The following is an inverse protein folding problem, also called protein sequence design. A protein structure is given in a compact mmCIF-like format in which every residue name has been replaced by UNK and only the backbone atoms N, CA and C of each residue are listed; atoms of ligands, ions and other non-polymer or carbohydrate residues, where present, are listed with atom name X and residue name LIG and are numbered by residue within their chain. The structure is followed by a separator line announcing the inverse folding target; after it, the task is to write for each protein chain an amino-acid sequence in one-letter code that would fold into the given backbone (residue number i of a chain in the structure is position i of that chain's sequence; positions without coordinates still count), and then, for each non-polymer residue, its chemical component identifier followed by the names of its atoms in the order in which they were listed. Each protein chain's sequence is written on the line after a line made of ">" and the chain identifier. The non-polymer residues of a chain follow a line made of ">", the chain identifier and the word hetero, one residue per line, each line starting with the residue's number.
data_IF_307929011638
#
_entry.id   IF_307929011638
#
_cell.length_a   1.000
_cell.length_b   1.000
_cell.length_c   1.000
_cell.angle_alpha   90.00
_cell.angle_beta   90.00
_cell.angle_gamma   90.00
#
_symmetry.space_group_name_H-M   'P 1'
#
loop_
_entity.id
_entity.type
_entity.pdbx_description
1 polymer ?
#
# COMPACT_ATOMS: atom_id res chain seq x y z
N UNK A 1 29.94 -16.26 0.01
CA UNK A 1 28.57 -15.39 0.29
C UNK A 1 28.51 -14.67 1.47
N UNK A 2 28.25 -13.23 0.71
CA UNK A 2 28.18 -12.04 1.86
C UNK A 2 26.65 -12.59 2.26
N UNK A 3 25.86 -12.86 3.13
CA UNK A 3 24.63 -12.50 3.73
C UNK A 3 23.54 -11.47 3.85
N UNK A 4 23.01 -11.29 2.65
CA UNK A 4 22.35 -10.51 2.41
C UNK A 4 20.84 -10.90 3.16
N UNK A 5 20.39 -10.18 4.65
CA UNK A 5 19.07 -10.85 4.84
C UNK A 5 18.66 -11.80 5.64
N UNK A 6 18.29 -11.79 7.09
CA UNK A 6 18.23 -12.89 7.88
C UNK A 6 16.81 -13.56 7.12
N UNK A 7 16.78 -14.40 6.25
CA UNK A 7 16.33 -15.84 5.62
C UNK A 7 17.23 -16.77 5.69
N UNK A 8 16.93 -17.82 6.47
CA UNK A 8 18.00 -19.12 6.46
C UNK A 8 17.13 -19.87 5.83
N UNK A 9 17.44 -20.63 4.48
CA UNK A 9 16.34 -21.74 4.07
C UNK A 9 17.18 -23.35 4.86
N UNK A 10 16.34 -24.18 5.25
CA UNK A 10 16.50 -25.01 6.09
C UNK A 10 16.66 -26.43 5.07
N UNK A 11 17.40 -27.21 4.42
CA UNK A 11 17.29 -28.42 3.48
C UNK A 11 17.51 -29.65 3.75
N UNK A 12 16.76 -29.51 5.38
CA UNK A 12 17.71 -30.87 5.80
C UNK A 12 16.41 -31.98 5.09
N UNK A 13 17.31 -33.36 5.06
CA UNK A 13 16.44 -34.69 5.25
C UNK A 13 14.93 -34.73 5.93
N UNK A 14 14.84 -34.52 7.46
CA UNK A 14 14.03 -34.47 7.64
C UNK A 14 12.75 -33.31 7.67
N UNK A 15 12.79 -32.73 6.80
CA UNK A 15 12.15 -31.74 6.53
C UNK A 15 11.56 -32.32 5.00
N UNK A 16 12.27 -32.74 3.98
CA UNK A 16 12.17 -33.38 3.13
C UNK A 16 11.27 -34.86 3.24
N UNK A 17 11.14 -35.85 4.71
CA UNK A 17 10.46 -36.02 4.35
C UNK A 17 9.03 -35.92 4.86
N UNK A 18 9.34 -34.78 5.96
CA UNK A 18 7.81 -34.38 6.13
C UNK A 18 6.67 -33.67 5.62
N UNK A 19 7.18 -32.99 4.74
CA UNK A 19 6.86 -32.12 3.55
C UNK A 19 6.51 -32.98 2.27
N UNK A 20 7.00 -34.31 2.08
CA UNK A 20 6.78 -35.32 1.25
C UNK A 20 5.48 -36.01 1.38
N UNK A 21 4.21 -35.90 0.80
CA UNK A 21 2.81 -35.95 0.34
C UNK A 21 2.67 -37.39 -0.40
N UNK A 22 2.52 -38.76 -0.25
CA UNK A 22 2.00 -39.74 -1.57
C UNK A 22 0.75 -39.59 -2.20
N UNK A 23 0.25 -38.63 -1.86
CA UNK A 23 -0.91 -37.98 -2.25
C UNK A 23 -1.24 -37.15 -3.55
N UNK A 24 0.18 -36.80 -3.69
CA UNK A 24 0.68 -35.76 -5.20
C UNK A 24 0.79 -37.00 -5.82
N UNK A 25 0.21 -36.79 -7.08
CA UNK A 25 0.48 -37.76 -8.01
C UNK A 25 1.78 -37.63 -9.14
N UNK A 26 1.94 -36.96 -9.15
CA UNK A 26 3.20 -35.33 -10.18
C UNK A 26 4.48 -35.54 -8.90
N UNK A 27 5.52 -36.43 -9.76
CA UNK A 27 7.11 -36.00 -8.79
C UNK A 27 7.26 -34.91 -9.46
N UNK A 28 8.33 -33.96 -8.75
CA UNK A 28 8.77 -32.66 -9.13
C UNK A 28 10.45 -32.97 -8.49
N UNK A 29 11.53 -32.39 -9.39
CA UNK A 29 13.03 -32.13 -9.08
C UNK A 29 13.14 -30.97 -7.96
N UNK A 30 13.95 -31.32 -6.80
CA UNK A 30 14.13 -30.07 -5.51
C UNK A 30 15.39 -31.02 -5.74
N UNK A 31 15.92 -31.50 -6.25
CA UNK A 31 17.76 -31.78 -6.42
C UNK A 31 18.41 -30.34 -5.72
N UNK A 32 18.20 -29.10 -6.62
CA UNK A 32 18.68 -27.65 -6.31
C UNK A 32 18.67 -27.37 -4.65
N UNK A 33 17.49 -27.87 -4.10
CA UNK A 33 17.78 -27.32 -2.42
C UNK A 33 18.00 -28.34 -1.64
N UNK A 34 17.46 -29.92 -1.71
CA UNK A 34 17.58 -30.70 -0.75
C UNK A 34 18.49 -32.04 -1.26
N UNK A 35 18.93 -31.96 -2.64
CA UNK A 35 20.51 -32.74 -3.32
C UNK A 35 19.92 -33.78 -3.71
N UNK A 36 20.96 -34.61 -4.49
CA UNK A 36 20.37 -35.44 -5.84
C UNK A 36 19.60 -36.80 -5.09
N UNK A 37 19.33 -37.04 -3.80
CA UNK A 37 17.93 -37.54 -3.98
C UNK A 37 16.79 -37.51 -3.97
N UNK A 38 16.49 -35.33 -4.28
CA UNK A 38 15.24 -35.03 -4.34
C UNK A 38 14.66 -34.74 -5.86
N UNK A 39 15.44 -35.49 -6.85
CA UNK A 39 14.96 -35.49 -8.35
C UNK A 39 13.40 -35.75 -8.39
N UNK A 40 12.87 -36.63 -7.93
CA UNK A 40 11.78 -36.95 -8.51
C UNK A 40 11.11 -37.41 -6.50
N UNK A 41 10.35 -36.17 -6.17
CA UNK A 41 9.29 -36.28 -5.22
C UNK A 41 8.13 -35.60 -5.03
N UNK A 42 7.29 -36.52 -4.52
CA UNK A 42 5.74 -35.85 -4.40
C UNK A 42 5.68 -34.92 -3.37
N UNK A 43 5.47 -33.66 -3.51
CA UNK A 43 5.82 -32.76 -2.61
C UNK A 43 4.89 -31.36 -3.57
N UNK A 44 4.10 -30.70 -2.14
CA UNK A 44 3.48 -29.26 -3.12
C UNK A 44 4.63 -28.33 -3.60
N UNK A 45 4.22 -28.44 -5.17
CA UNK A 45 4.90 -27.20 -5.61
C UNK A 45 4.49 -25.78 -5.54
N UNK A 46 4.11 -25.33 -4.63
CA UNK A 46 3.61 -23.91 -4.77
C UNK A 46 4.56 -23.30 -3.70
N UNK A 47 4.56 -24.74 -2.67
CA UNK A 47 5.95 -24.38 -1.51
C UNK A 47 7.14 -24.96 -1.76
N UNK A 48 7.47 -26.19 -2.72
CA UNK A 48 8.75 -26.53 -2.96
C UNK A 48 9.03 -26.62 -4.54
N UNK A 49 8.72 -25.54 -5.23
CA UNK A 49 9.04 -25.32 -7.14
C UNK A 49 10.11 -26.23 -7.93
N UNK A 50 9.58 -26.42 -8.74
CA UNK A 50 10.39 -27.94 -9.68
C UNK A 50 11.73 -26.71 -10.41
N UNK A 51 12.74 -27.19 -10.03
CA UNK A 51 14.12 -26.67 -10.70
C UNK A 51 13.54 -26.28 -11.60
N UNK A 52 13.25 -26.51 -12.79
CA UNK A 52 12.54 -25.96 -13.95
C UNK A 52 12.17 -24.30 -14.02
N UNK A 53 11.14 -24.29 -12.54
CA UNK A 53 10.38 -23.62 -12.44
C UNK A 53 11.49 -22.19 -11.88
N UNK A 54 12.35 -22.57 -10.98
CA UNK A 54 13.16 -21.50 -10.07
C UNK A 54 14.45 -21.49 -11.07
N UNK A 55 14.49 -21.99 -12.15
CA UNK A 55 15.66 -21.61 -12.85
C UNK A 55 14.91 -20.22 -14.10
N UNK A 56 13.64 -20.32 -14.13
CA UNK A 56 12.99 -18.78 -14.60
C UNK A 56 12.91 -17.97 -14.15
N UNK A 57 12.94 -18.14 -12.52
CA UNK A 57 12.88 -16.59 -12.01
C UNK A 57 14.39 -15.98 -11.60
N UNK A 58 14.41 -14.87 -10.89
CA UNK A 58 15.56 -13.84 -10.92
C UNK A 58 14.89 -13.62 -9.23
N UNK A 59 16.33 -13.99 -8.73
CA UNK A 59 16.62 -13.69 -6.82
C UNK A 59 16.26 -11.74 -6.88
N UNK A 60 15.28 -11.50 -6.08
CA UNK A 60 15.24 -9.86 -6.17
C UNK A 60 16.66 -9.63 -4.77
N UNK A 61 17.18 -8.81 -5.54
CA UNK A 61 18.58 -8.35 -5.31
C UNK A 61 17.99 -6.67 -4.59
N UNK A 62 18.90 -5.87 -3.90
CA UNK A 62 18.20 -4.22 -3.11
C UNK A 62 18.88 -3.69 -4.67
N UNK A 63 18.02 -2.65 -5.06
CA UNK A 63 18.11 -1.74 -5.84
C UNK A 63 19.24 -0.90 -5.64
N UNK A 64 19.61 -0.92 -4.87
CA UNK A 64 21.03 0.14 -3.74
C UNK A 64 20.51 1.88 -4.38
N UNK A 65 21.27 2.84 -4.84
CA UNK A 65 21.12 3.88 -5.64
C UNK A 65 19.99 3.69 -6.80
N UNK A 66 18.99 2.82 -7.23
CA UNK A 66 18.03 2.22 -7.68
C UNK A 66 16.73 2.44 -6.82
N UNK A 67 16.64 2.57 -5.99
CA UNK A 67 15.62 2.28 -4.81
C UNK A 67 14.92 3.05 -4.79
N UNK A 68 15.34 4.18 -4.91
CA UNK A 68 14.61 5.56 -4.90
C UNK A 68 13.62 5.92 -6.65
N UNK A 69 14.07 5.72 -7.84
CA UNK A 69 13.53 5.49 -8.57
C UNK A 69 12.69 4.51 -8.72
N UNK A 70 12.54 2.87 -8.06
CA UNK A 70 11.44 2.41 -8.02
C UNK A 70 10.63 2.46 -7.23
N UNK A 71 10.68 2.92 -6.24
CA UNK A 71 9.90 3.83 -5.02
C UNK A 71 8.97 5.02 -5.91
N UNK A 72 9.72 6.08 -6.27
CA UNK A 72 8.69 7.03 -7.15
C UNK A 72 7.77 6.08 -8.21
N UNK A 73 8.11 5.26 -8.79
CA UNK A 73 7.43 4.70 -9.94
C UNK A 73 6.44 3.82 -9.30
N UNK A 74 6.83 3.20 -8.14
CA UNK A 74 5.53 2.19 -7.13
C UNK A 74 4.49 3.26 -6.46
N UNK A 75 5.00 4.46 -5.87
CA UNK A 75 4.33 5.68 -5.72
C UNK A 75 3.26 6.04 -6.77
N UNK A 76 3.95 6.45 -8.08
CA UNK A 76 2.74 6.43 -8.89
C UNK A 76 1.78 5.53 -9.62
N UNK A 77 2.17 4.31 -9.76
CA UNK A 77 1.20 3.24 -9.34
C UNK A 77 0.00 3.14 -8.64
N UNK A 78 0.50 3.05 -7.13
CA UNK A 78 -0.53 3.69 -6.13
C UNK A 78 -0.80 4.81 -5.93
N UNK A 79 -0.80 5.79 -6.90
CA UNK A 79 -1.80 6.49 -6.80
C UNK A 79 -1.54 7.76 -5.37
N UNK A 80 -0.40 7.72 -4.55
CA UNK A 80 -0.23 8.63 -3.47
C UNK A 80 -0.14 9.43 -3.22
N UNK A 81 -0.15 10.63 -4.56
CA UNK A 81 -0.62 11.45 -4.86
C UNK A 81 -1.67 11.53 -4.54
N UNK A 82 -2.40 12.65 -3.50
CA UNK A 82 -3.92 12.89 -3.50
C UNK A 82 -4.18 14.04 -4.55
N UNK A 83 -4.39 13.49 -5.48
CA UNK A 83 -4.89 13.99 -7.31
C UNK A 83 -4.58 15.47 -7.27
N UNK A 84 -4.34 16.22 -8.02
CA UNK A 84 -4.29 17.42 -7.87
C UNK A 84 -5.54 18.48 -7.92
N UNK A 85 -6.22 17.12 -8.75
CA UNK A 85 -7.94 17.73 -8.28
C UNK A 85 -8.85 17.37 -7.24
N UNK A 86 -8.28 16.49 -6.63
CA UNK A 86 -9.10 16.34 -5.52
C UNK A 86 -8.47 17.45 -4.52
N UNK A 87 -7.03 17.88 -4.98
CA UNK A 87 -6.91 18.84 -3.76
C UNK A 87 -7.38 20.12 -3.74
N UNK A 88 -7.72 20.55 -5.49
CA UNK A 88 -8.69 21.93 -5.43
C UNK A 88 -9.92 21.57 -5.40
N UNK A 89 -10.61 20.36 -5.51
CA UNK A 89 -11.91 20.22 -4.96
C UNK A 89 -12.23 20.63 -3.45
N UNK A 90 -11.33 20.08 -2.68
CA UNK A 90 -11.49 20.28 -1.09
C UNK A 90 -10.88 21.78 -0.38
N UNK A 91 -9.99 22.31 -1.35
CA UNK A 91 -9.77 23.92 -1.36
C UNK A 91 -10.94 25.05 -1.82
N UNK A 92 -11.56 24.31 -2.56
CA UNK A 92 -12.71 25.01 -3.21
C UNK A 92 -13.88 25.22 -2.22
N UNK A 93 -14.43 23.91 -1.73
CA UNK A 93 -15.00 23.76 -0.76
C UNK A 93 -14.96 24.56 0.44
N UNK A 94 -13.92 24.04 1.40
CA UNK A 94 -13.10 24.72 2.40
C UNK A 94 -13.28 26.30 2.34
N UNK A 95 -12.75 27.26 0.99
CA UNK A 95 -13.02 28.28 0.85
C UNK A 95 -14.30 28.65 0.62
N UNK A 96 -15.49 27.93 -0.09
CA UNK A 96 -16.76 28.39 0.12
C UNK A 96 -17.31 28.38 1.62
N UNK A 97 -16.82 27.65 2.20
CA UNK A 97 -17.28 27.59 3.36
C UNK A 97 -17.20 28.35 4.50
N UNK A 98 -16.02 28.62 4.12
CA UNK A 98 -15.50 30.21 4.70
C UNK A 98 -16.27 31.42 4.29
N UNK A 99 -16.60 31.88 3.23
CA UNK A 99 -16.74 33.15 2.31
C UNK A 99 -18.24 32.70 3.04
N UNK A 100 -19.15 31.81 2.91
CA UNK A 100 -20.18 31.80 3.52
C UNK A 100 -20.52 31.89 4.86
N UNK A 101 -19.73 31.81 6.04
CA UNK A 101 -19.72 32.33 6.86
C UNK A 101 -19.76 33.64 7.82
N UNK A 102 -18.24 34.01 6.73
CA UNK A 102 -17.93 35.36 6.66
C UNK A 102 -18.93 36.31 6.66
N UNK A 103 -20.08 36.06 5.27
CA UNK A 103 -21.06 36.85 4.46
C UNK A 103 -22.66 36.62 5.50
N UNK A 104 -22.59 35.42 6.31
CA UNK A 104 -23.39 35.03 7.49
C UNK A 104 -23.54 36.40 8.33
N UNK A 105 -21.91 36.11 8.73
CA UNK A 105 -21.83 36.79 9.97
C UNK A 105 -21.66 38.55 9.82
N UNK A 106 -21.41 39.11 9.16
CA UNK A 106 -21.65 40.69 7.98
C UNK A 106 -23.14 40.88 8.18
N UNK A 107 -23.88 39.77 7.33
CA UNK A 107 -25.54 40.04 7.64
C UNK A 107 -25.90 39.93 8.48
N UNK A 108 -25.33 39.43 9.61
CA UNK A 108 -26.28 39.07 11.22
C UNK A 108 -25.88 40.27 11.42
N UNK A 109 -24.54 40.50 11.67
CA UNK A 109 -23.50 42.32 12.14
C UNK A 109 -24.84 43.24 11.73
N UNK A 110 -24.82 43.39 10.67
CA UNK A 110 -25.66 44.58 9.96
C UNK A 110 -27.31 44.29 10.41
N UNK A 111 -27.81 43.44 10.39
CA UNK A 111 -28.83 43.14 10.87
C UNK A 111 -29.85 43.29 12.50
N UNK A 112 -28.51 43.30 13.62
CA UNK A 112 -28.71 43.76 15.03
C UNK A 112 -28.23 45.19 14.76
N UNK A 113 -27.58 45.79 13.65
CA UNK A 113 -27.22 47.51 13.69
C UNK A 113 -28.07 47.94 13.35
N UNK A 114 -29.09 47.49 12.58
CA UNK A 114 -30.38 48.17 11.52
C UNK A 114 -31.54 48.08 13.21
N UNK A 115 -31.99 47.07 13.73
CA UNK A 115 -32.73 46.74 15.10
C UNK A 115 -32.55 47.55 15.93
N UNK A 116 -31.21 47.74 16.48
CA UNK A 116 -31.13 49.06 17.41
C UNK A 116 -31.21 50.09 17.06
N UNK A 117 -30.90 50.53 15.88
CA UNK A 117 -31.28 52.47 14.99
C UNK A 117 -32.97 51.97 15.24
N UNK A 118 -33.51 50.89 15.19
CA UNK A 118 -34.94 50.92 14.76
C UNK A 118 -35.60 51.27 16.27
N UNK A 119 -35.08 50.60 17.22
CA UNK A 119 -35.42 50.86 18.49
C UNK A 119 -35.13 52.03 19.59
N UNK A 120 -34.08 52.42 18.54
CA UNK A 120 -33.85 54.13 19.33
C UNK A 120 -35.22 55.51 18.96
N UNK A 121 -35.80 55.09 17.84
CA UNK A 121 -36.69 56.06 16.79
C UNK A 121 -38.18 55.08 17.25
N UNK A 122 -38.34 54.77 18.33
CA UNK A 122 -39.86 54.83 18.89
C UNK A 122 -39.87 55.85 20.10
N UNK A 123 -41.11 56.65 19.86
CA UNK A 123 -40.82 57.68 21.38
C UNK A 123 -41.63 56.88 21.96
N UNK A 124 -41.05 57.04 23.71
CA UNK A 124 -41.73 56.45 24.91
C UNK A 124 -43.05 57.09 24.89
N UNK A 125 -44.12 56.56 24.80
CA UNK A 125 -45.77 57.18 25.30
C UNK A 125 -45.99 57.15 26.64
#
# INVERSE_FOLDING_TARGET
>A
MEATGYVSAVATPKVLKAQTDPEIKETYNLAYFFGPEARRVHINPIQYPDSSVVARCAMIHDSGEHTEAVLEMWSHVKGDNLGSGVVIIILATVGAFVVYAVSKKIKRYNHTKRNRKRKKRKPVK
#
